data_IF_980128575635
#
_entry.id   IF_980128575635
#
_cell.length_a   1.000
_cell.length_b   1.000
_cell.length_c   1.000
_cell.angle_alpha   90.00
_cell.angle_beta   90.00
_cell.angle_gamma   90.00
#
_symmetry.space_group_name_H-M   'P 1'
#
loop_
_entity.id
_entity.type
_entity.pdbx_description
1 polymer ?
#
# COMPACT_ATOMS: atom_id res chain seq x y z
N UNK A 1 26.98 10.32 4.66
CA UNK A 1 25.84 10.29 3.33
C UNK A 1 25.69 8.90 3.73
N UNK A 2 24.10 8.81 4.40
CA UNK A 2 23.65 7.68 4.03
C UNK A 2 21.81 8.20 3.74
N UNK A 3 21.50 8.89 3.08
CA UNK A 3 20.61 9.17 3.12
C UNK A 3 19.69 9.06 1.61
N UNK A 4 20.25 8.10 0.86
CA UNK A 4 19.79 7.92 -0.67
C UNK A 4 19.43 6.15 -0.82
N UNK A 5 19.05 5.54 0.25
CA UNK A 5 19.13 4.36 0.11
C UNK A 5 17.60 3.75 -0.47
N UNK A 6 16.54 3.87 0.11
CA UNK A 6 15.12 3.82 -0.11
C UNK A 6 13.80 5.13 -0.77
N UNK A 7 14.36 5.67 -1.33
CA UNK A 7 13.65 6.57 -1.83
C UNK A 7 13.64 6.44 -3.26
N UNK A 8 13.20 5.18 -4.04
CA UNK A 8 13.03 5.33 -5.88
C UNK A 8 12.05 6.66 -5.55
N UNK A 9 12.39 7.40 -7.07
CA UNK A 9 11.45 8.29 -6.79
C UNK A 9 9.73 7.47 -7.03
N UNK A 10 9.15 9.00 -6.49
CA UNK A 10 7.76 8.02 -6.29
C UNK A 10 7.07 7.49 -7.85
N UNK A 11 7.81 7.95 -9.03
CA UNK A 11 7.41 7.75 -10.04
C UNK A 11 7.97 6.29 -10.35
N UNK A 12 9.28 5.88 -10.25
CA UNK A 12 9.63 4.41 -9.88
C UNK A 12 9.00 3.30 -9.49
N UNK A 13 8.53 3.71 -8.27
CA UNK A 13 7.47 2.81 -8.15
C UNK A 13 6.28 2.49 -7.77
N UNK A 14 5.63 3.70 -8.87
CA UNK A 14 4.37 4.08 -9.48
C UNK A 14 4.48 3.16 -11.22
N UNK A 15 5.59 2.99 -11.88
CA UNK A 15 6.29 2.41 -12.91
C UNK A 15 5.84 1.23 -12.60
N UNK A 16 6.43 0.59 -11.26
CA UNK A 16 6.72 -0.90 -10.77
C UNK A 16 5.57 -1.42 -10.68
N UNK A 17 4.54 -0.69 -9.53
CA UNK A 17 3.14 -1.32 -9.38
C UNK A 17 2.43 -1.44 -11.05
N UNK A 18 2.40 -0.87 -12.29
CA UNK A 18 1.83 -0.65 -12.78
C UNK A 18 1.96 -2.11 -13.91
N UNK A 19 3.91 -1.91 -13.84
CA UNK A 19 4.46 -3.47 -14.65
C UNK A 19 4.29 -4.65 -13.97
N UNK A 20 4.07 -4.38 -12.57
CA UNK A 20 3.65 -5.93 -11.99
C UNK A 20 1.68 -5.96 -12.35
N UNK A 21 1.23 -4.90 -12.25
CA UNK A 21 -0.12 -5.39 -12.78
C UNK A 21 -0.21 -5.68 -14.39
N UNK A 22 0.15 -5.53 -15.14
CA UNK A 22 0.33 -5.42 -16.90
C UNK A 22 1.50 -6.95 -16.80
N UNK A 23 1.92 -7.30 -16.05
CA UNK A 23 2.33 -8.68 -15.93
C UNK A 23 1.50 -10.01 -15.17
N UNK A 24 0.57 -9.68 -15.33
CA UNK A 24 -0.42 -10.03 -14.84
C UNK A 24 -0.13 -10.91 -13.22
N UNK A 25 0.72 -10.18 -12.16
CA UNK A 25 0.95 -10.32 -10.71
C UNK A 25 0.25 -9.70 -9.57
N UNK A 26 -0.42 -8.63 -10.41
CA UNK A 26 -1.37 -7.73 -9.67
C UNK A 26 -2.50 -9.03 -8.82
N UNK A 27 -3.04 -8.48 -7.64
CA UNK A 27 -3.60 -9.03 -6.75
C UNK A 27 -5.49 -8.54 -6.86
N UNK A 28 -6.11 -9.24 -6.21
CA UNK A 28 -7.57 -8.94 -5.95
C UNK A 28 -7.52 -7.65 -5.02
N UNK A 29 -8.37 -6.59 -5.06
CA UNK A 29 -8.59 -5.36 -4.24
C UNK A 29 -9.96 -6.66 -2.86
N UNK A 30 -9.55 -6.90 -2.05
CA UNK A 30 -9.96 -7.70 -1.06
C UNK A 30 -11.54 -6.58 -0.74
N UNK A 31 -11.14 -5.41 -0.95
CA UNK A 31 -12.14 -4.19 -0.22
C UNK A 31 -13.42 -3.45 -0.97
N UNK A 32 -13.21 -4.15 -2.57
CA UNK A 32 -13.89 -4.27 -4.03
C UNK A 32 -14.62 -5.19 -3.93
N UNK A 33 -15.85 -5.21 -4.64
CA UNK A 33 -16.89 -6.33 -5.49
C UNK A 33 -16.55 -6.58 -6.27
N UNK A 34 -15.42 -6.24 -7.33
CA UNK A 34 -15.07 -6.58 -8.50
C UNK A 34 -14.14 -7.79 -8.84
N UNK A 35 -14.07 -8.77 -9.07
CA UNK A 35 -12.92 -9.99 -9.45
C UNK A 35 -11.82 -8.86 -10.53
N UNK A 36 -11.36 -8.24 -9.84
CA UNK A 36 -9.87 -7.88 -10.73
C UNK A 36 -8.90 -7.71 -10.04
N UNK A 37 -7.71 -8.47 -10.97
CA UNK A 37 -6.50 -8.09 -10.36
C UNK A 37 -5.55 -7.03 -10.58
N UNK A 38 -5.59 -5.74 -10.69
CA UNK A 38 -5.63 -4.16 -10.85
C UNK A 38 -4.47 -3.83 -9.89
N UNK A 39 -4.75 -4.51 -8.81
CA UNK A 39 -4.09 -3.83 -7.57
C UNK A 39 -2.38 -4.10 -7.06
N UNK A 40 -1.54 -3.84 -6.50
CA UNK A 40 -0.97 -4.53 -5.52
C UNK A 40 -1.02 -4.32 -3.55
N UNK A 41 -0.63 -5.33 -3.40
CA UNK A 41 -0.75 -4.93 -1.43
C UNK A 41 0.54 -4.52 -1.00
N UNK A 42 -0.05 -3.35 -0.06
CA UNK A 42 1.04 -2.69 0.65
C UNK A 42 0.93 -3.35 1.91
N UNK A 43 2.12 -3.67 2.66
CA UNK A 43 2.88 -4.27 3.42
C UNK A 43 3.30 -3.44 4.78
N UNK A 44 2.99 -3.02 5.91
CA UNK A 44 3.05 -2.07 6.74
C UNK A 44 2.85 -2.92 8.41
N UNK A 45 2.32 -4.09 7.69
CA UNK A 45 2.63 -5.04 9.38
C UNK A 45 3.79 -5.01 10.27
N UNK A 46 4.69 -4.90 9.52
CA UNK A 46 6.25 -4.41 9.96
C UNK A 46 6.51 -2.94 10.92
N UNK A 47 5.59 -2.05 10.74
CA UNK A 47 5.46 -0.69 10.94
C UNK A 47 4.75 -1.09 12.54
N UNK A 48 5.15 -0.25 13.51
CA UNK A 48 4.56 0.15 14.57
C UNK A 48 3.41 0.94 14.41
N UNK A 49 2.14 0.97 15.00
CA UNK A 49 0.82 1.36 14.85
C UNK A 49 1.03 2.64 14.98
N UNK A 50 1.60 3.16 16.39
CA UNK A 50 1.90 4.45 17.16
C UNK A 50 2.85 5.37 16.16
N UNK A 51 3.60 4.43 15.44
CA UNK A 51 4.69 5.23 14.60
C UNK A 51 3.84 5.85 13.17
N UNK A 52 3.00 4.86 12.70
CA UNK A 52 2.00 5.34 11.75
C UNK A 52 0.79 6.27 11.64
N UNK A 53 0.60 6.47 12.85
CA UNK A 53 -0.26 7.44 13.84
C UNK A 53 0.19 9.07 13.46
N UNK A 54 1.24 9.01 14.30
CA UNK A 54 2.52 10.10 14.40
C UNK A 54 2.62 10.70 12.93
N UNK A 55 3.26 9.72 12.52
CA UNK A 55 3.91 10.47 11.05
C UNK A 55 2.99 10.24 9.49
N UNK A 56 1.91 9.36 9.42
CA UNK A 56 0.72 10.00 8.66
C UNK A 56 -0.30 9.27 9.21
N UNK A 57 -0.88 10.16 10.05
CA UNK A 57 -2.33 9.46 11.06
C UNK A 57 -3.86 9.48 9.69
N UNK A 58 -3.35 11.11 8.56
CA UNK A 58 -4.75 10.62 7.90
C UNK A 58 -4.76 9.52 6.89
N UNK A 59 -3.62 9.39 6.91
CA UNK A 59 -3.55 7.78 5.65
C UNK A 59 -4.59 6.56 7.00
N UNK A 60 -3.74 6.36 7.73
CA UNK A 60 -4.28 5.45 8.62
C UNK A 60 -6.16 5.57 9.12
N UNK A 61 -6.04 6.83 9.56
CA UNK A 61 -7.81 7.05 9.33
C UNK A 61 -8.69 6.81 7.82
N UNK A 62 -7.72 6.69 6.71
CA UNK A 62 -8.67 6.67 6.10
C UNK A 62 -8.69 5.17 5.19
N UNK A 63 -7.78 4.71 5.87
CA UNK A 63 -7.53 2.89 5.77
C UNK A 63 -8.73 2.26 6.28
N UNK A 64 -8.51 2.77 7.69
CA UNK A 64 -9.82 2.21 8.82
C UNK A 64 -11.36 2.59 8.28
N UNK A 65 -11.49 3.81 7.85
CA UNK A 65 -12.36 4.39 7.67
C UNK A 65 -13.69 3.76 6.55
N UNK A 66 -12.20 3.95 5.17
CA UNK A 66 -12.99 3.62 3.85
C UNK A 66 -13.09 2.13 3.47
N UNK A 67 -11.72 1.51 3.77
CA UNK A 67 -10.84 0.34 3.40
C UNK A 67 -11.71 -1.03 4.21
N UNK A 68 -11.74 -0.31 5.98
CA UNK A 68 -12.06 -1.34 7.19
C UNK A 68 -11.03 -2.24 7.55
N UNK A 69 -9.87 -1.32 7.35
CA UNK A 69 -8.44 -2.51 7.21
C UNK A 69 -7.94 -1.70 8.65
N UNK A 70 -6.59 -2.88 9.00
CA UNK A 70 -5.99 -2.17 10.31
C UNK A 70 -4.47 -2.55 9.47
N UNK A 71 -3.63 -1.09 9.07
CA UNK A 71 -2.69 -1.29 8.26
C UNK A 71 -1.81 -2.22 9.19
N UNK A 72 -1.65 -1.97 10.35
CA UNK A 72 -0.79 -2.92 11.64
C UNK A 72 -0.85 -4.45 11.19
N UNK A 73 -2.22 -5.13 10.31
CA UNK A 73 -2.09 -6.48 10.66
C UNK A 73 -2.98 -6.76 9.54
N UNK A 74 -3.06 -5.98 8.69
CA UNK A 74 -4.15 -6.03 7.19
C UNK A 74 -3.25 -5.45 6.00
N UNK A 75 -2.72 -6.40 4.59
CA UNK A 75 -1.95 -5.59 3.65
C UNK A 75 -3.50 -5.03 3.01
N UNK A 76 -3.05 -3.61 2.82
CA UNK A 76 -3.77 -2.75 2.01
C UNK A 76 -3.73 -2.64 0.93
N UNK A 77 -4.70 -3.24 -0.28
CA UNK A 77 -4.77 -2.86 -1.53
C UNK A 77 -4.54 -1.09 -2.16
N UNK A 78 -3.60 -1.29 -2.89
CA UNK A 78 -3.34 0.09 -3.39
C UNK A 78 -3.11 -0.14 -5.17
N UNK A 79 -3.60 0.92 -5.42
CA UNK A 79 -3.37 1.29 -7.63
C UNK A 79 -2.75 2.76 -7.41
#
# INVERSE_FOLDING_TARGET
DNTHADLAPRDVVSRAIIAEVDAARGVEDTTSNVDKKDCVWLDMTHIEKQHMLDALPQVVETIEKYAHLDPSKDLVPIK
#
